data_IF_077148022152
#
_entry.id   IF_077148022152
#
_cell.length_a   1.000
_cell.length_b   1.000
_cell.length_c   1.000
_cell.angle_alpha   90.00
_cell.angle_beta   90.00
_cell.angle_gamma   90.00
#
_symmetry.space_group_name_H-M   'P 1'
#
loop_
_entity.id
_entity.type
_entity.pdbx_description
1 polymer ?
#
# COMPACT_ATOMS: atom_id res chain seq x y z
N UNK A 1 -51.14 45.42 -21.86
CA UNK A 1 -49.45 45.04 -20.61
C UNK A 1 -49.19 44.63 -19.49
N UNK A 2 -49.41 43.32 -19.19
CA UNK A 2 -49.10 42.99 -18.29
C UNK A 2 -48.02 41.28 -18.36
N UNK A 3 -47.07 41.56 -18.78
CA UNK A 3 -45.57 40.07 -19.17
C UNK A 3 -46.08 39.35 -18.10
N UNK A 4 -46.41 37.82 -18.31
CA UNK A 4 -46.42 37.18 -18.03
C UNK A 4 -45.04 36.58 -18.29
N UNK A 5 -43.42 36.52 -17.30
CA UNK A 5 -42.91 35.91 -17.44
C UNK A 5 -42.87 34.43 -17.12
N UNK A 6 -42.51 33.79 -18.14
CA UNK A 6 -42.71 31.91 -17.39
C UNK A 6 -41.44 31.47 -16.70
N UNK A 7 -41.23 31.07 -15.34
CA UNK A 7 -40.83 30.83 -14.72
C UNK A 7 -40.31 29.48 -14.96
N UNK A 8 -39.02 29.54 -15.32
CA UNK A 8 -37.76 28.48 -15.59
C UNK A 8 -37.82 27.99 -14.27
N UNK A 9 -38.54 27.06 -14.33
CA UNK A 9 -38.08 25.64 -12.77
C UNK A 9 -36.60 24.75 -14.05
N UNK A 10 -35.54 26.03 -14.29
CA UNK A 10 -34.30 25.07 -14.00
C UNK A 10 -34.24 24.60 -12.69
N UNK A 11 -34.91 22.97 -13.14
CA UNK A 11 -33.93 21.66 -12.07
C UNK A 11 -32.97 21.45 -13.15
N UNK A 12 -31.72 22.60 -11.82
CA UNK A 12 -30.66 21.53 -11.77
C UNK A 12 -30.98 20.31 -10.98
N UNK A 13 -30.78 19.52 -12.12
CA UNK A 13 -30.93 17.95 -10.90
C UNK A 13 -29.43 18.24 -10.88
N UNK A 14 -29.25 18.07 -9.46
CA UNK A 14 -27.76 17.88 -8.71
C UNK A 14 -27.10 17.16 -9.23
N UNK A 15 -26.65 16.93 -10.04
CA UNK A 15 -25.43 16.02 -10.22
C UNK A 15 -24.89 15.97 -9.41
N UNK A 16 -24.66 14.79 -8.38
CA UNK A 16 -24.01 14.27 -7.01
C UNK A 16 -22.75 14.43 -7.96
N UNK A 17 -21.63 15.10 -7.42
CA UNK A 17 -20.39 14.42 -8.07
C UNK A 17 -19.74 13.37 -7.79
N UNK A 18 -19.23 12.83 -9.01
CA UNK A 18 -18.64 11.77 -8.74
C UNK A 18 -17.17 11.61 -7.71
N UNK A 19 -17.35 12.27 -6.92
CA UNK A 19 -15.88 11.86 -6.10
C UNK A 19 -16.83 12.10 -4.93
N UNK A 20 -18.25 12.09 -4.49
CA UNK A 20 -18.88 12.24 -3.43
C UNK A 20 -19.55 10.65 -3.53
N UNK A 21 -19.75 10.31 -4.64
CA UNK A 21 -20.45 9.22 -4.49
C UNK A 21 -18.96 7.86 -4.49
N UNK A 22 -17.85 8.20 -5.33
CA UNK A 22 -16.66 7.30 -4.66
C UNK A 22 -16.54 6.74 -3.28
N UNK A 23 -16.59 8.68 -2.67
CA UNK A 23 -16.26 8.68 -1.02
C UNK A 23 -17.31 8.49 -0.40
N UNK A 24 -18.61 7.82 -0.90
CA UNK A 24 -19.54 7.03 0.03
C UNK A 24 -19.42 5.70 -0.01
N UNK A 25 -19.30 4.84 -1.07
CA UNK A 25 -18.51 3.79 -1.40
C UNK A 25 -17.54 3.40 -0.51
N UNK A 26 -16.69 3.73 -0.55
CA UNK A 26 -15.08 4.06 0.07
C UNK A 26 -15.73 3.88 2.03
N UNK A 27 -16.85 4.42 1.95
CA UNK A 27 -17.31 4.71 3.48
C UNK A 27 -18.19 3.74 3.60
N UNK A 28 -18.82 3.31 3.11
CA UNK A 28 -19.67 1.97 3.17
C UNK A 28 -19.26 0.35 2.93
N UNK A 29 -18.35 0.35 2.23
CA UNK A 29 -17.42 -1.35 2.65
C UNK A 29 -17.56 -1.82 3.98
N UNK A 30 -16.84 -1.19 5.32
CA UNK A 30 -16.64 -1.89 6.32
C UNK A 30 -17.33 -1.12 7.36
N UNK A 31 -17.65 -0.19 7.46
CA UNK A 31 -18.40 1.05 8.19
C UNK A 31 -17.20 1.16 9.23
N UNK A 32 -17.44 2.00 10.05
CA UNK A 32 -16.74 2.82 11.31
C UNK A 32 -15.86 1.32 12.46
N UNK A 33 -14.46 1.47 12.51
CA UNK A 33 -14.14 0.34 13.39
C UNK A 33 -14.30 -0.17 14.63
N UNK A 34 -15.28 -0.96 14.77
CA UNK A 34 -15.68 -1.01 16.30
C UNK A 34 -14.93 -0.83 17.43
N UNK A 35 -15.56 -0.77 18.42
CA UNK A 35 -14.35 -0.75 19.68
C UNK A 35 -13.62 -1.79 20.46
N UNK A 36 -14.74 -3.05 20.21
CA UNK A 36 -14.14 -4.28 19.97
C UNK A 36 -13.73 -4.95 19.35
N UNK A 37 -13.37 -4.62 18.36
CA UNK A 37 -12.53 -5.05 16.89
C UNK A 37 -11.23 -4.46 16.91
N UNK A 38 -11.32 -3.24 17.72
CA UNK A 38 -9.88 -2.66 17.20
C UNK A 38 -8.40 -3.82 17.79
N UNK A 39 -8.30 -4.35 19.14
CA UNK A 39 -7.61 -5.38 19.45
C UNK A 39 -7.71 -5.97 18.77
N UNK A 40 -8.40 -6.66 17.81
CA UNK A 40 -8.08 -7.59 16.43
C UNK A 40 -7.68 -7.11 15.80
N UNK A 41 -8.05 -5.88 15.06
CA UNK A 41 -7.15 -5.34 13.92
C UNK A 41 -6.09 -5.04 14.03
N UNK A 42 -5.75 -4.37 15.26
CA UNK A 42 -4.45 -3.68 15.39
C UNK A 42 -3.95 -5.05 17.15
N UNK A 43 -3.32 -6.24 16.67
CA UNK A 43 -2.95 -6.88 17.80
C UNK A 43 -2.35 -6.70 18.61
N UNK A 44 -2.25 -6.99 19.89
CA UNK A 44 -1.41 -7.32 21.04
C UNK A 44 -0.72 -8.46 20.93
N UNK A 45 0.54 -8.44 21.19
CA UNK A 45 1.76 -9.40 20.65
C UNK A 45 1.35 -10.85 21.63
N UNK A 46 0.86 -10.15 22.68
CA UNK A 46 0.27 -11.33 23.96
C UNK A 46 -0.64 -12.35 22.82
N UNK A 47 -1.40 -11.90 22.49
CA UNK A 47 -2.68 -12.65 21.56
C UNK A 47 -1.76 -13.71 20.60
N UNK A 48 -0.88 -13.68 20.63
CA UNK A 48 -0.35 -14.70 19.23
C UNK A 48 0.61 -15.22 20.13
N UNK A 49 1.38 -15.23 21.19
CA UNK A 49 1.97 -16.11 22.46
C UNK A 49 1.79 -17.04 22.97
N UNK A 50 0.57 -17.66 22.81
CA UNK A 50 0.04 -18.90 23.65
C UNK A 50 0.19 -19.82 23.12
N UNK A 51 0.84 -19.97 21.80
CA UNK A 51 1.40 -21.71 21.46
C UNK A 51 2.84 -21.16 20.83
N UNK A 52 3.88 -20.71 21.69
CA UNK A 52 5.07 -20.69 20.47
C UNK A 52 6.49 -21.02 20.78
N UNK A 53 7.74 -21.25 20.67
CA UNK A 53 9.07 -21.74 20.83
C UNK A 53 9.50 -20.71 21.34
N UNK A 54 10.45 -21.11 22.81
CA UNK A 54 11.20 -19.82 23.64
C UNK A 54 11.89 -19.40 21.99
N UNK A 55 12.59 -19.81 21.07
CA UNK A 55 13.82 -19.78 20.48
C UNK A 55 13.00 -18.12 19.29
N UNK A 56 11.65 -18.63 19.01
CA UNK A 56 11.22 -17.53 18.02
C UNK A 56 11.22 -15.97 18.80
N UNK A 57 10.85 -16.17 19.80
CA UNK A 57 10.81 -15.19 21.33
C UNK A 57 12.36 -14.12 21.39
N UNK A 58 13.22 -15.34 21.39
CA UNK A 58 14.47 -14.87 21.58
C UNK A 58 14.98 -13.77 20.40
N UNK A 59 14.70 -14.50 18.91
CA UNK A 59 15.35 -13.95 17.25
C UNK A 59 14.47 -13.41 17.50
N UNK A 60 13.03 -12.95 17.55
CA UNK A 60 12.27 -11.70 17.64
C UNK A 60 13.03 -10.53 18.60
N UNK A 61 13.43 -10.83 19.64
CA UNK A 61 13.83 -9.77 20.52
C UNK A 61 15.08 -9.38 20.70
N UNK A 62 15.81 -10.36 19.20
CA UNK A 62 16.88 -9.41 19.02
C UNK A 62 17.11 -8.93 17.81
N UNK A 63 16.10 -9.68 16.39
CA UNK A 63 16.34 -8.50 15.32
C UNK A 63 15.60 -7.54 16.05
N UNK A 64 14.34 -7.38 16.59
CA UNK A 64 13.89 -5.60 16.78
C UNK A 64 15.03 -4.93 17.57
N UNK A 65 15.57 -5.58 18.50
CA UNK A 65 16.32 -4.53 18.95
C UNK A 65 17.73 -3.93 18.42
N UNK A 66 17.93 -4.62 17.30
CA UNK A 66 19.23 -4.59 16.46
C UNK A 66 18.68 -3.76 15.68
N UNK A 67 17.53 -3.12 15.61
CA UNK A 67 16.99 -2.61 14.02
C UNK A 67 17.00 -0.49 14.31
N UNK A 68 16.90 -0.53 13.05
CA UNK A 68 17.05 0.67 12.48
C UNK A 68 15.33 1.19 13.03
N UNK A 69 14.37 0.16 12.78
CA UNK A 69 13.28 0.71 12.53
C UNK A 69 12.79 1.24 14.26
N UNK A 70 13.29 0.04 15.26
CA UNK A 70 12.69 0.00 16.87
C UNK A 70 13.54 1.51 17.11
N UNK A 71 14.98 2.23 16.67
CA UNK A 71 15.13 3.42 16.85
C UNK A 71 14.66 4.55 16.57
N UNK A 72 14.30 4.20 15.19
CA UNK A 72 13.44 4.91 14.19
C UNK A 72 11.90 5.25 15.58
N UNK A 73 11.63 4.62 16.10
CA UNK A 73 9.86 4.46 16.51
C UNK A 73 10.40 4.75 18.18
N UNK A 74 11.44 4.73 18.51
CA UNK A 74 11.60 5.36 20.22
C UNK A 74 12.04 6.75 20.10
N UNK A 75 12.43 6.92 19.09
CA UNK A 75 13.25 8.66 18.59
C UNK A 75 11.63 8.97 18.17
N UNK A 76 10.33 8.61 18.11
CA UNK A 76 8.96 9.56 17.35
C UNK A 76 8.05 9.73 18.60
N UNK A 77 8.70 10.86 18.84
CA UNK A 77 7.98 11.56 20.68
C UNK A 77 6.51 12.12 20.12
N UNK A 78 5.67 11.62 20.55
CA UNK A 78 3.67 11.93 20.21
C UNK A 78 3.70 12.84 21.13
N UNK A 79 4.05 13.28 21.75
CA UNK A 79 3.58 14.97 22.18
C UNK A 79 4.33 15.91 21.41
N UNK A 80 4.68 15.44 20.37
CA UNK A 80 5.19 16.69 19.50
C UNK A 80 4.50 16.36 18.08
N UNK A 81 3.60 17.27 18.00
CA UNK A 81 2.70 17.17 16.41
C UNK A 81 3.41 17.50 15.13
N UNK A 82 3.96 17.11 14.80
CA UNK A 82 5.03 17.31 13.54
C UNK A 82 3.81 17.17 12.26
N UNK A 83 4.34 17.34 11.25
CA UNK A 83 3.22 17.06 9.75
C UNK A 83 3.43 15.84 9.24
N UNK A 84 4.66 15.27 9.54
CA UNK A 84 4.99 13.49 9.25
C UNK A 84 3.96 12.92 10.39
N UNK A 85 3.81 12.84 11.09
CA UNK A 85 3.01 12.43 12.23
C UNK A 85 1.91 12.29 12.08
N UNK A 86 1.23 13.54 11.82
CA UNK A 86 -0.15 13.99 11.19
C UNK A 86 -0.78 13.69 10.05
N UNK A 87 0.22 13.42 9.54
CA UNK A 87 -0.63 12.56 7.66
C UNK A 87 -0.50 11.77 8.11
N UNK A 88 0.55 11.00 8.75
CA UNK A 88 1.05 9.28 9.26
C UNK A 88 -0.75 8.97 10.08
N UNK A 89 -0.94 9.56 10.49
CA UNK A 89 -2.10 9.56 11.71
C UNK A 89 -3.15 9.93 10.57
N UNK A 90 -3.77 10.65 9.89
CA UNK A 90 -4.50 10.51 8.49
C UNK A 90 -4.62 8.89 7.86
N UNK A 91 -3.26 8.73 7.08
CA UNK A 91 -3.31 7.53 7.02
C UNK A 91 -3.84 6.27 7.86
N UNK A 92 -2.97 6.24 8.70
CA UNK A 92 -4.28 5.30 9.94
C UNK A 92 -5.14 5.03 9.96
N UNK A 93 -6.02 6.53 10.01
CA UNK A 93 -7.66 6.39 10.06
C UNK A 93 -8.04 5.99 8.56
N UNK A 94 -7.90 6.73 7.84
CA UNK A 94 -7.75 5.93 6.27
C UNK A 94 -8.28 4.13 6.22
N UNK A 95 -7.32 3.83 6.46
CA UNK A 95 -6.63 2.54 6.20
C UNK A 95 -7.31 2.02 7.53
N UNK A 96 -7.75 1.83 8.39
CA UNK A 96 -8.20 1.50 9.47
C UNK A 96 -10.17 1.60 9.20
N UNK A 97 -10.60 2.62 7.99
CA UNK A 97 -12.00 3.03 8.03
C UNK A 97 -12.10 2.39 6.75
N UNK A 98 -11.40 1.84 6.01
CA UNK A 98 -11.50 1.53 4.31
C UNK A 98 -11.83 -0.33 4.78
N UNK A 99 -10.43 -0.39 5.21
CA UNK A 99 -9.21 -1.90 4.96
C UNK A 99 -9.24 -2.30 6.10
N UNK A 100 -9.74 -2.07 7.58
CA UNK A 100 -9.67 -2.62 8.75
C UNK A 100 -8.05 -3.18 8.91
N UNK A 101 -7.28 -2.17 8.62
CA UNK A 101 -5.77 -2.75 8.72
C UNK A 101 -5.23 -1.27 8.77
N UNK A 102 -3.53 -1.65 9.10
CA UNK A 102 -2.93 -0.13 8.85
C UNK A 102 -1.91 0.01 8.09
N UNK A 103 -1.44 0.82 7.90
CA UNK A 103 -0.10 1.14 6.84
C UNK A 103 0.48 0.88 6.84
N UNK A 104 1.17 0.47 8.46
CA UNK A 104 2.06 -0.51 8.67
C UNK A 104 2.34 -1.96 8.37
N UNK A 105 1.24 -2.41 8.28
CA UNK A 105 0.66 -4.16 7.76
C UNK A 105 0.61 -4.21 6.55
N UNK A 106 0.00 -2.94 5.74
CA UNK A 106 -0.16 -2.94 4.26
C UNK A 106 1.49 -2.96 4.02
N UNK A 107 2.29 -2.35 4.35
CA UNK A 107 3.86 -2.45 3.61
C UNK A 107 4.69 -3.03 4.79
N UNK A 108 4.41 -4.25 4.93
CA UNK A 108 4.71 -5.33 5.67
C UNK A 108 5.60 -6.41 5.00
N UNK A 109 6.09 -7.11 5.96
CA UNK A 109 7.03 -8.88 5.18
C UNK A 109 5.69 -9.47 4.83
N UNK A 110 4.59 -9.49 5.61
CA UNK A 110 3.25 -9.92 4.84
C UNK A 110 3.15 -9.87 3.74
N UNK A 111 3.27 -8.63 3.06
CA UNK A 111 3.03 -8.24 1.57
C UNK A 111 3.97 -8.23 0.91
N UNK A 112 5.52 -8.70 1.19
CA UNK A 112 6.62 -8.27 0.48
C UNK A 112 7.31 -7.02 0.37
N UNK A 113 6.44 -5.90 1.06
CA UNK A 113 6.62 -4.26 1.12
C UNK A 113 7.27 -3.88 1.92
N UNK A 114 8.23 -2.55 1.82
CA UNK A 114 8.81 -1.82 3.29
C UNK A 114 8.60 -0.39 2.66
N UNK A 115 8.23 0.43 3.50
CA UNK A 115 8.51 1.82 3.25
C UNK A 115 9.84 1.61 2.86
N UNK A 116 10.43 2.71 2.16
CA UNK A 116 11.64 3.52 1.70
C UNK A 116 11.87 5.04 1.94
N UNK A 117 11.97 5.35 3.01
CA UNK A 117 12.50 6.84 3.26
C UNK A 117 12.74 7.53 2.26
N UNK A 118 12.52 8.76 1.40
CA UNK A 118 13.31 9.75 0.52
C UNK A 118 12.72 10.91 0.60
N UNK A 119 13.98 11.24 2.13
CA UNK A 119 13.11 12.59 2.47
C UNK A 119 13.78 13.59 1.40
N UNK A 120 13.16 14.79 1.80
CA UNK A 120 13.95 16.03 1.47
C UNK A 120 15.01 15.95 1.75
N UNK A 121 15.34 16.98 1.11
CA UNK A 121 16.70 17.55 2.01
C UNK A 121 17.20 18.08 3.28
N UNK A 122 17.89 17.80 4.12
CA UNK A 122 18.03 18.23 5.58
C UNK A 122 16.85 17.53 6.22
N UNK A 123 15.65 16.54 6.30
CA UNK A 123 15.53 16.17 6.79
C UNK A 123 15.90 14.80 7.21
N UNK A 124 15.48 14.04 8.31
CA UNK A 124 15.81 13.11 8.53
C UNK A 124 14.72 12.19 8.35
N UNK A 125 15.68 11.08 7.86
CA UNK A 125 14.55 9.39 7.06
C UNK A 125 14.11 9.05 8.77
N UNK A 126 13.18 8.47 8.08
CA UNK A 126 12.43 7.56 9.65
C UNK A 126 11.74 6.24 8.55
N UNK A 127 11.81 5.01 9.08
CA UNK A 127 11.32 3.72 8.17
C UNK A 127 10.22 3.57 9.33
N UNK A 128 9.39 4.67 10.20
CA UNK A 128 8.77 4.41 10.98
C UNK A 128 7.45 5.44 10.63
N UNK A 129 7.97 6.76 10.52
CA UNK A 129 7.18 7.66 10.38
C UNK A 129 7.16 8.18 8.99
N UNK A 130 6.49 8.07 8.23
CA UNK A 130 6.61 8.35 6.70
C UNK A 130 6.40 9.84 6.47
N UNK A 131 7.15 10.04 5.48
CA UNK A 131 7.40 11.64 4.91
C UNK A 131 5.48 11.81 4.57
N UNK A 132 5.43 13.61 4.97
CA UNK A 132 4.15 13.74 4.90
C UNK A 132 3.45 13.72 3.57
N UNK A 133 4.55 13.42 2.21
CA UNK A 133 4.07 13.83 0.83
C UNK A 133 3.83 12.15 0.64
N UNK A 134 4.66 11.07 1.08
CA UNK A 134 4.57 9.72 1.03
C UNK A 134 2.70 9.38 1.83
N UNK A 135 2.42 9.67 3.03
CA UNK A 135 1.21 8.77 4.19
C UNK A 135 -0.10 9.92 2.97
N UNK A 136 0.13 11.28 2.84
CA UNK A 136 -1.26 11.76 1.75
C UNK A 136 -1.38 11.15 0.34
N UNK A 137 -0.20 11.01 -0.40
CA UNK A 137 -0.43 10.04 -1.79
C UNK A 137 -1.28 8.55 -1.28
N UNK A 138 -0.24 7.99 -0.56
CA UNK A 138 -0.57 6.81 0.25
C UNK A 138 -2.77 6.98 1.02
N UNK A 139 -2.91 8.05 1.58
CA UNK A 139 -4.40 7.95 2.25
C UNK A 139 -5.09 8.24 0.89
N UNK A 140 -4.84 9.29 -0.06
CA UNK A 140 -5.70 9.47 -1.51
C UNK A 140 -6.03 8.30 -2.20
N UNK A 141 -5.13 7.35 -2.13
CA UNK A 141 -4.79 6.28 -3.11
C UNK A 141 -5.91 5.22 -2.47
N UNK A 142 -5.58 4.68 -0.89
CA UNK A 142 -6.32 4.05 -0.45
C UNK A 142 -8.10 4.31 -0.27
N UNK A 143 -8.48 5.31 -0.32
CA UNK A 143 -10.07 5.76 -0.35
C UNK A 143 -10.17 5.52 -1.56
N UNK A 144 -9.94 5.43 -2.74
CA UNK A 144 -10.15 5.53 -3.88
C UNK A 144 -10.79 4.49 -4.50
N UNK A 145 -12.31 3.99 -5.43
CA UNK A 145 -12.96 2.95 -5.43
C UNK A 145 -12.58 1.67 -6.30
N UNK A 146 -11.67 2.40 -6.78
CA UNK A 146 -11.06 1.04 -7.69
C UNK A 146 -10.20 -0.10 -6.80
N UNK A 147 -9.87 -0.55 -5.79
CA UNK A 147 -9.92 -1.27 -4.80
C UNK A 147 -11.24 -2.30 -4.74
N UNK A 148 -12.45 -1.52 -4.97
CA UNK A 148 -13.61 -2.26 -4.68
C UNK A 148 -13.58 -2.47 -2.87
N UNK A 149 -13.06 -1.67 -2.57
CA UNK A 149 -12.93 -2.33 -0.44
C UNK A 149 -12.10 -3.24 -0.20
N UNK A 150 -10.89 -3.87 -1.31
CA UNK A 150 -10.22 -5.14 -1.38
C UNK A 150 -8.81 -4.57 -1.15
N UNK A 151 -7.87 -4.86 0.03
CA UNK A 151 -6.49 -4.23 0.56
C UNK A 151 -5.68 -4.71 -0.78
N UNK A 152 -5.47 -6.22 -0.71
CA UNK A 152 -5.07 -6.66 -1.75
C UNK A 152 -4.47 -6.14 -3.21
N UNK A 153 -5.81 -5.68 -3.95
CA UNK A 153 -5.99 -5.03 -4.98
C UNK A 153 -4.55 -3.64 -5.25
N UNK A 154 -4.56 -3.01 -4.09
CA UNK A 154 -4.20 -2.08 -3.58
C UNK A 154 -2.91 -2.17 -3.59
N UNK A 155 -2.72 -3.43 -2.83
CA UNK A 155 -0.79 -4.31 -2.63
C UNK A 155 -0.33 -4.71 -3.76
N UNK A 156 -1.31 -5.25 -4.85
CA UNK A 156 -1.01 -5.71 -6.03
C UNK A 156 -0.44 -4.75 -6.62
N UNK A 157 -1.15 -3.78 -6.82
CA UNK A 157 -0.79 -2.26 -7.97
C UNK A 157 0.46 -1.73 -7.28
N UNK A 158 0.48 -1.66 -5.82
CA UNK A 158 1.77 -1.10 -4.77
C UNK A 158 3.33 -1.99 -5.56
N UNK A 159 3.13 -3.33 -5.36
CA UNK A 159 3.92 -3.88 -5.97
C UNK A 159 4.42 -4.41 -7.14
N UNK A 160 3.29 -4.24 -8.00
CA UNK A 160 3.96 -4.21 -9.78
C UNK A 160 4.60 -2.91 -10.33
N UNK A 161 4.13 -2.11 -9.50
CA UNK A 161 4.94 -0.59 -9.47
C UNK A 161 6.02 -0.53 -9.77
N UNK A 162 6.07 -1.03 -8.31
CA UNK A 162 7.97 -1.17 -7.91
C UNK A 162 8.67 -2.64 -8.95
N UNK A 163 7.76 -3.34 -8.74
CA UNK A 163 8.70 -4.46 -9.81
C UNK A 163 8.82 -4.49 -10.71
N UNK A 164 7.50 -3.38 -11.87
CA UNK A 164 8.31 -2.92 -13.35
C UNK A 164 9.54 -1.84 -12.95
N UNK A 165 9.24 -0.76 -12.21
CA UNK A 165 10.11 0.57 -12.18
C UNK A 165 11.39 0.33 -12.27
N UNK A 166 11.92 -1.38 -11.06
CA UNK A 166 13.31 -1.72 -10.92
C UNK A 166 13.56 -3.00 -11.84
N UNK A 167 12.49 -3.24 -12.61
CA UNK A 167 12.93 -4.28 -13.96
C UNK A 167 12.96 -6.21 -12.48
N UNK A 168 12.36 -5.73 -11.55
CA UNK A 168 12.56 -6.91 -10.56
C UNK A 168 12.26 -8.03 -11.39
N UNK A 169 12.88 -9.41 -11.60
CA UNK A 169 12.65 -11.04 -11.65
C UNK A 169 12.69 -11.41 -10.60
N UNK A 170 11.30 -11.33 -9.98
CA UNK A 170 10.79 -12.11 -8.92
C UNK A 170 9.21 -12.62 -9.39
N UNK A 171 9.36 -13.51 -8.91
CA UNK A 171 8.01 -14.56 -9.30
C UNK A 171 6.55 -13.59 -8.79
N UNK A 172 5.83 -13.31 -9.25
CA UNK A 172 4.49 -11.87 -9.40
C UNK A 172 3.81 -12.58 -9.98
N UNK A 173 2.01 -12.44 -9.81
CA UNK A 173 2.11 -12.61 -8.39
C UNK A 173 2.45 -13.99 -7.52
N UNK A 174 1.88 -14.09 -6.51
CA UNK A 174 1.93 -15.18 -5.83
C UNK A 174 0.61 -15.72 -5.36
N UNK A 175 0.04 -16.29 -6.17
CA UNK A 175 -1.46 -16.74 -6.20
C UNK A 175 -1.80 -17.18 -4.68
N UNK A 176 -1.22 -18.16 -4.13
CA UNK A 176 -1.90 -18.59 -3.00
C UNK A 176 -2.28 -17.95 -1.81
N UNK A 177 -2.42 -16.50 -2.14
CA UNK A 177 -2.23 -15.37 -1.18
C UNK A 177 -3.42 -14.59 -2.28
N UNK A 178 -4.02 -14.46 -3.32
CA UNK A 178 -4.77 -13.73 -3.90
C UNK A 178 -5.86 -14.08 -3.57
N UNK A 179 -7.20 -12.72 -3.08
CA UNK A 179 -8.12 -13.12 -2.52
C UNK A 179 -8.88 -14.09 -3.72
N UNK A 180 -10.50 -15.02 -3.22
CA UNK A 180 -11.01 -15.72 -4.19
C UNK A 180 -11.69 -14.14 -5.10
N UNK A 181 -12.00 -13.24 -4.85
CA UNK A 181 -12.42 -12.70 -5.74
C UNK A 181 -11.28 -12.14 -6.87
N UNK A 182 -9.91 -11.93 -7.27
CA UNK A 182 -8.67 -11.88 -7.81
C UNK A 182 -8.95 -13.44 -8.22
N UNK A 183 -8.68 -14.11 -8.10
CA UNK A 183 -8.40 -15.79 -8.47
C UNK A 183 -9.59 -15.83 -9.90
N UNK A 184 -10.18 -15.09 -9.91
CA UNK A 184 -10.73 -15.34 -11.36
C UNK A 184 -10.29 -14.38 -12.75
N UNK A 185 -9.00 -13.31 -12.71
CA UNK A 185 -8.55 -13.01 -13.79
C UNK A 185 -7.47 -14.18 -14.06
N UNK A 186 -8.06 -14.53 -15.60
CA UNK A 186 -7.43 -15.36 -16.33
C UNK A 186 -5.68 -15.00 -17.12
N UNK A 187 -5.85 -13.55 -17.60
CA UNK A 187 -4.60 -12.95 -17.47
C UNK A 187 -3.19 -13.47 -16.34
N UNK A 188 -3.94 -12.76 -15.15
CA UNK A 188 -2.70 -12.80 -13.42
C UNK A 188 -2.26 -14.44 -13.58
N UNK A 189 -3.30 -15.26 -13.43
CA UNK A 189 -3.53 -16.79 -13.10
C UNK A 189 -2.54 -17.36 -14.00
N UNK A 190 -2.91 -16.93 -15.72
CA UNK A 190 -2.07 -17.42 -16.47
C UNK A 190 -0.57 -16.92 -16.17
N UNK A 191 -0.12 -15.92 -15.97
CA UNK A 191 0.95 -14.88 -15.49
C UNK A 191 1.84 -15.95 -14.80
N UNK A 192 1.13 -16.59 -13.68
CA UNK A 192 1.74 -17.68 -12.77
C UNK A 192 1.97 -18.60 -13.13
N UNK A 193 1.06 -19.74 -13.84
CA UNK A 193 1.31 -20.51 -14.51
C UNK A 193 2.82 -20.82 -15.08
N UNK A 194 3.15 -19.91 -15.72
CA UNK A 194 3.96 -19.35 -16.66
C UNK A 194 5.42 -19.42 -15.68
N UNK A 195 5.14 -18.75 -14.21
CA UNK A 195 6.58 -19.38 -13.46
C UNK A 195 6.76 -20.65 -12.97
N UNK A 196 5.29 -21.38 -12.84
CA UNK A 196 5.55 -22.50 -12.50
C UNK A 196 5.74 -23.52 -13.35
N UNK A 197 5.79 -23.44 -14.55
CA UNK A 197 6.00 -23.90 -16.25
C UNK A 197 7.89 -23.91 -16.06
N UNK A 198 8.30 -22.69 -15.50
CA UNK A 198 9.54 -22.33 -15.41
C UNK A 198 10.49 -22.73 -14.19
N UNK A 199 9.79 -24.08 -13.50
CA UNK A 199 10.49 -24.35 -12.13
C UNK A 199 10.25 -23.05 -11.22
N UNK A 200 9.45 -22.39 -11.11
CA UNK A 200 9.55 -21.78 -9.89
C UNK A 200 10.49 -20.68 -10.27
N UNK A 201 11.13 -20.71 -11.19
CA UNK A 201 11.89 -18.91 -11.73
C UNK A 201 11.73 -17.96 -12.66
N UNK A 202 11.98 -16.59 -12.38
CA UNK A 202 11.31 -15.89 -13.62
C UNK A 202 12.55 -16.49 -14.37
N UNK A 203 11.93 -16.14 -16.18
CA UNK A 203 13.15 -16.15 -16.71
C UNK A 203 14.00 -14.91 -17.03
N UNK A 204 15.16 -14.68 -16.98
CA UNK A 204 16.43 -14.20 -17.17
C UNK A 204 15.95 -12.62 -18.19
N UNK A 205 15.48 -13.38 -20.15
CA UNK A 205 14.88 -12.54 -20.51
C UNK A 205 13.86 -11.92 -20.95
N UNK A 206 12.81 -12.10 -20.32
CA UNK A 206 11.31 -11.15 -19.52
C UNK A 206 10.98 -10.43 -18.59
N UNK A 207 10.39 -9.18 -18.76
CA UNK A 207 9.90 -8.30 -17.44
C UNK A 207 8.91 -8.93 -17.18
N UNK A 208 8.52 -9.13 -15.68
CA UNK A 208 7.36 -8.84 -15.33
C UNK A 208 6.10 -8.33 -16.06
N UNK A 209 6.17 -7.11 -16.92
CA UNK A 209 5.32 -6.32 -17.74
C UNK A 209 4.93 -7.53 -19.11
N UNK A 210 6.43 -7.38 -19.16
CA UNK A 210 6.21 -8.36 -20.88
C UNK A 210 5.58 -9.53 -20.51
N UNK A 211 5.97 -10.63 -19.64
CA UNK A 211 5.47 -11.74 -19.06
C UNK A 211 3.91 -11.59 -19.12
N UNK A 212 3.26 -10.42 -18.44
CA UNK A 212 2.13 -9.80 -18.43
C UNK A 212 1.27 -9.78 -19.58
N UNK A 213 1.98 -9.55 -20.53
CA UNK A 213 1.46 -8.88 -21.80
C UNK A 213 1.63 -10.47 -22.31
N UNK A 214 2.33 -11.29 -22.61
CA UNK A 214 2.25 -12.33 -23.35
C UNK A 214 1.29 -13.58 -22.74
N UNK A 215 1.17 -13.77 -21.57
CA UNK A 215 -0.04 -14.16 -20.68
C UNK A 215 -1.50 -13.65 -21.00
N UNK A 216 -1.64 -12.44 -21.22
CA UNK A 216 -2.77 -11.80 -21.98
C UNK A 216 -2.89 -12.23 -22.90
N UNK A 217 -2.10 -11.94 -24.00
CA UNK A 217 -2.06 -11.98 -25.62
C UNK A 217 -2.56 -13.51 -25.74
N UNK A 218 -2.15 -15.02 -24.96
CA UNK A 218 -2.13 -16.05 -25.32
C UNK A 218 -3.90 -16.86 -24.75
N UNK A 219 -4.22 -15.73 -24.24
CA UNK A 219 -5.39 -16.11 -23.76
C UNK A 219 -6.59 -16.38 -24.74
N UNK A 220 -7.21 -17.39 -25.09
CA UNK A 220 -8.43 -17.72 -26.09
C UNK A 220 -9.49 -17.91 -25.49
N UNK A 221 -9.90 -17.41 -24.60
CA UNK A 221 -11.16 -17.76 -23.71
C UNK A 221 -11.68 -16.59 -23.57
N UNK A 222 -11.91 -16.77 -21.99
CA UNK A 222 -12.18 -15.19 -21.20
C UNK A 222 -11.57 -14.17 -21.34
N UNK A 223 -11.58 -12.99 -21.71
CA UNK A 223 -10.87 -11.60 -21.79
C UNK A 223 -10.31 -11.56 -20.19
N UNK A 224 -9.26 -10.61 -20.14
CA UNK A 224 -8.65 -10.05 -18.80
C UNK A 224 -9.54 -9.28 -18.67
N UNK A 225 -9.29 -9.25 -17.17
CA UNK A 225 -10.34 -8.36 -16.16
C UNK A 225 -9.67 -6.81 -16.14
N UNK A 226 -10.63 -5.75 -16.20
CA UNK A 226 -10.37 -4.34 -15.60
C UNK A 226 -9.04 -3.88 -15.00
N UNK A 227 -9.13 -4.70 -13.80
CA UNK A 227 -7.76 -4.47 -13.01
C UNK A 227 -6.92 -5.19 -14.07
N UNK A 228 -6.49 -6.05 -14.50
CA UNK A 228 -5.05 -6.68 -15.52
C UNK A 228 -5.13 -5.82 -16.61
N UNK A 229 -6.37 -4.47 -17.12
CA UNK A 229 -6.10 -3.98 -17.83
C UNK A 229 -5.07 -2.57 -17.19
N UNK A 230 -5.78 -2.15 -16.27
CA UNK A 230 -5.12 -1.11 -15.08
C UNK A 230 -3.92 -1.32 -14.98
N UNK A 231 -3.34 -2.58 -14.71
CA UNK A 231 -1.61 -3.13 -13.99
C UNK A 231 -1.12 -2.75 -15.51
N UNK A 232 -1.31 -3.30 -16.92
CA UNK A 232 -0.55 -3.05 -18.04
C UNK A 232 -0.70 -1.54 -18.41
N UNK A 233 -1.92 -0.81 -18.22
CA UNK A 233 -1.47 0.83 -18.18
C UNK A 233 -0.23 1.22 -17.35
N UNK A 234 -0.39 0.83 -15.91
CA UNK A 234 0.22 0.94 -14.67
C UNK A 234 1.57 0.86 -15.01
N UNK A 235 2.19 -0.32 -15.72
CA UNK A 235 3.55 -1.24 -16.55
C UNK A 235 4.07 -0.03 -17.12
N UNK A 236 3.37 0.56 -18.59
CA UNK A 236 3.77 1.06 -18.93
C UNK A 236 4.20 2.50 -18.48
N UNK A 237 3.28 3.06 -17.60
CA UNK A 237 4.07 4.76 -16.76
C UNK A 237 5.02 4.51 -15.81
N UNK A 238 5.01 2.67 -15.48
CA UNK A 238 6.62 2.72 -13.76
C UNK A 238 7.49 2.72 -15.11
N UNK A 239 7.67 2.48 -16.22
CA UNK A 239 8.83 2.03 -16.84
C UNK A 239 9.37 3.32 -17.61
N UNK A 240 8.73 4.29 -17.69
CA UNK A 240 8.96 5.53 -18.26
C UNK A 240 9.98 6.39 -17.15
N UNK A 241 10.01 5.32 -16.00
CA UNK A 241 10.91 6.24 -14.74
C UNK A 241 11.65 5.17 -14.09
N UNK A 242 12.52 4.46 -15.01
CA UNK A 242 13.38 3.53 -14.29
C UNK A 242 14.15 3.54 -13.32
N UNK A 243 14.30 2.79 -12.02
CA UNK A 243 15.60 2.80 -11.10
C UNK A 243 16.25 1.71 -10.63
N UNK A 244 17.76 1.88 -11.19
CA UNK A 244 19.20 1.33 -10.59
C UNK A 244 19.12 0.85 -8.97
N UNK A 245 18.92 1.52 -8.11
CA UNK A 245 18.79 1.50 -6.79
C UNK A 245 18.36 0.99 -6.14
N UNK A 246 18.54 -0.39 -5.53
CA UNK A 246 17.54 -1.35 -4.94
C UNK A 246 18.34 -2.01 -3.69
N UNK A 247 17.92 -2.17 -3.05
CA UNK A 247 17.90 -3.33 -2.33
C UNK A 247 17.03 -4.05 -1.45
N UNK A 248 16.89 -4.94 -1.69
CA UNK A 248 15.71 -5.88 -1.52
C UNK A 248 15.75 -6.66 -0.68
N UNK A 249 16.71 -6.94 0.33
CA UNK A 249 17.07 -7.68 1.55
C UNK A 249 16.95 -6.67 2.66
N UNK A 250 16.10 -7.09 3.65
CA UNK A 250 15.99 -6.92 4.35
C UNK A 250 15.46 -8.19 5.47
N UNK A 251 16.57 -8.03 6.82
CA UNK A 251 16.46 -8.78 7.65
C UNK A 251 16.04 -10.24 6.64
N UNK A 252 17.05 -10.16 5.65
CA UNK A 252 17.19 -11.49 5.06
C UNK A 252 16.38 -12.12 3.92
N UNK A 253 14.93 -11.11 3.85
CA UNK A 253 13.57 -11.18 3.22
C UNK A 253 13.91 -10.54 2.14
N UNK A 254 13.33 -10.84 0.67
CA UNK A 254 13.18 -9.96 -0.39
C UNK A 254 11.96 -9.39 -0.36
N UNK A 255 12.06 -8.06 0.03
CA UNK A 255 11.00 -6.73 0.16
C UNK A 255 11.02 -6.23 -0.94
N UNK A 256 10.01 -5.52 -1.21
CA UNK A 256 10.13 -4.43 -2.32
C UNK A 256 10.21 -3.16 -1.72
N UNK A 257 11.61 -2.10 -1.63
CA UNK A 257 11.03 -0.92 -1.25
C UNK A 257 10.39 -0.09 -2.26
N UNK A 258 8.97 0.54 -1.46
CA UNK A 258 8.35 1.48 -1.15
C UNK A 258 8.79 2.44 -1.09
N UNK A 259 9.24 3.65 -2.65
CA UNK A 259 9.10 4.87 -2.20
C UNK A 259 7.97 5.66 -2.66
N UNK A 260 8.14 7.52 -2.40
CA UNK A 260 6.97 8.08 -2.73
C UNK A 260 6.82 8.19 -4.01
N UNK A 261 7.88 7.85 -5.37
CA UNK A 261 7.93 7.99 -6.89
C UNK A 261 6.98 7.13 -7.06
N UNK A 262 7.17 5.45 -6.12
CA UNK A 262 6.00 4.67 -6.70
C UNK A 262 4.75 5.02 -6.60
N UNK A 263 4.44 5.81 -5.49
CA UNK A 263 3.35 5.94 -5.22
C UNK A 263 2.60 6.72 -5.78
N UNK A 264 3.48 8.30 -6.20
CA UNK A 264 3.14 9.16 -7.39
C UNK A 264 3.06 8.33 -8.81
N UNK A 265 3.77 7.84 -9.13
CA UNK A 265 3.51 7.11 -10.43
C UNK A 265 1.93 6.18 -10.44
N UNK A 266 1.38 5.84 -9.34
CA UNK A 266 0.83 4.63 -9.01
C UNK A 266 -0.81 5.88 -9.19
N UNK A 267 -0.46 6.74 -8.52
CA UNK A 267 -1.73 8.00 -8.07
C UNK A 267 -1.96 8.90 -9.86
N UNK A 268 -0.56 8.56 -10.42
CA UNK A 268 -0.97 9.28 -11.82
C UNK A 268 -1.92 8.11 -12.85
N UNK A 269 -1.57 7.05 -12.43
CA UNK A 269 -2.13 5.70 -13.11
C UNK A 269 -3.73 5.44 -12.79
N UNK A 270 -3.92 5.63 -11.56
CA UNK A 270 -5.12 5.63 -11.26
C UNK A 270 -5.92 7.10 -12.02
N UNK A 271 -5.56 8.04 -11.96
CA UNK A 271 -6.09 9.45 -12.71
C UNK A 271 -5.98 9.36 -14.12
N UNK A 272 -5.22 8.59 -14.79
CA UNK A 272 -5.22 8.81 -16.37
C UNK A 272 -5.97 7.29 -16.79
N UNK A 273 -5.92 6.56 -15.96
CA UNK A 273 -6.57 5.04 -16.76
C UNK A 273 -8.14 5.59 -17.25
N UNK A 274 -8.81 4.81 -18.21
CA UNK A 274 -9.86 5.18 -19.16
C UNK A 274 -10.98 3.80 -18.08
N UNK A 275 -11.16 4.29 -16.71
CA UNK A 275 -12.48 3.08 -16.36
C UNK A 275 -13.70 2.95 -17.04
N UNK A 276 -13.90 1.98 -16.83
CA UNK A 276 -15.26 1.61 -17.58
C UNK A 276 -16.41 2.00 -16.43
N UNK A 277 -16.10 1.89 -15.09
CA UNK A 277 -16.88 2.35 -13.95
C UNK A 277 -16.90 3.47 -14.27
N UNK A 278 -18.20 4.53 -13.91
CA UNK A 278 -18.31 5.57 -13.80
C UNK A 278 -17.59 6.47 -12.56
N UNK A 279 -18.28 5.58 -11.79
CA UNK A 279 -17.90 6.22 -10.19
C UNK A 279 -16.34 6.00 -9.31
N UNK A 280 -15.50 5.19 -10.60
CA UNK A 280 -13.72 5.55 -10.22
C UNK A 280 -13.12 6.35 -11.34
N UNK A 281 -13.97 6.95 -12.05
CA UNK A 281 -13.43 8.39 -13.18
C UNK A 281 -12.64 9.25 -12.46
N UNK A 282 -12.93 9.81 -11.17
CA UNK A 282 -12.56 10.43 -10.32
C UNK A 282 -11.01 10.45 -10.13
N UNK A 283 -10.81 11.78 -9.57
CA UNK A 283 -8.93 11.75 -9.03
C UNK A 283 -9.22 11.05 -7.92
N UNK A 284 -8.44 10.69 -7.04
CA UNK A 284 -7.30 10.20 -5.98
C UNK A 284 -7.61 11.43 -4.71
N UNK A 285 -7.08 12.49 -5.03
CA UNK A 285 -7.48 14.03 -4.59
C UNK A 285 -8.58 14.29 -4.15
N UNK A 286 -10.01 14.45 -5.52
CA UNK A 286 -10.99 14.73 -5.28
C UNK A 286 -11.82 13.22 -4.46
N UNK A 287 -11.53 12.52 -4.16
CA UNK A 287 -12.25 11.32 -3.78
C UNK A 287 -12.09 11.44 -2.27
N UNK A 288 -10.57 11.73 -1.94
CA UNK A 288 -9.84 12.00 -0.33
C UNK A 288 -10.82 13.35 0.08
N UNK A 289 -10.39 14.77 -0.41
CA UNK A 289 -11.24 15.37 -0.51
C UNK A 289 -12.69 15.39 -0.01
N UNK A 290 -13.60 14.51 -0.77
CA UNK A 290 -15.04 14.04 -1.09
C UNK A 290 -15.28 13.01 0.55
N UNK A 291 -14.42 12.20 0.64
CA UNK A 291 -14.44 11.24 1.77
C UNK A 291 -13.81 12.00 3.14
N UNK A 292 -13.48 13.01 3.07
CA UNK A 292 -13.35 14.23 4.65
C UNK A 292 -14.35 14.86 4.64
N UNK A 293 -14.79 15.28 3.45
CA UNK A 293 -16.51 16.38 3.75
C UNK A 293 -17.57 14.98 4.27
N UNK A 294 -17.44 14.44 3.96
CA UNK A 294 -18.40 13.30 4.35
C UNK A 294 -18.33 12.29 5.46
N UNK A 295 -17.03 12.98 6.30
CA UNK A 295 -16.95 12.27 7.98
C UNK A 295 -15.84 11.41 8.07
N UNK A 296 -15.35 11.00 6.46
CA UNK A 296 -14.65 9.64 6.89
C UNK A 296 -12.98 9.71 7.77
N UNK A 297 -13.06 11.31 7.94
CA UNK A 297 -11.49 11.39 9.23
C UNK A 297 -12.36 11.64 10.79
N UNK A 298 -13.55 11.94 10.97
CA UNK A 298 -13.79 11.80 12.31
C UNK A 298 -12.98 12.24 13.29
N UNK A 299 -12.85 12.25 14.86
CA UNK A 299 -11.90 12.32 15.70
C UNK A 299 -12.39 11.65 16.40
N UNK A 300 -13.72 10.94 16.43
CA UNK A 300 -13.91 10.02 17.12
C UNK A 300 -13.20 8.63 16.53
N UNK A 301 -12.73 8.37 15.21
CA UNK A 301 -11.88 7.58 15.17
C UNK A 301 -10.88 7.25 15.25
N UNK A 302 -10.11 5.57 15.14
CA UNK A 302 -8.88 5.51 15.58
C UNK A 302 -7.78 6.02 14.50
N UNK A 303 -6.62 6.48 14.60
CA UNK A 303 -5.95 7.10 16.18
C UNK A 303 -6.51 8.49 16.17
N UNK A 304 -7.38 8.32 17.59
CA UNK A 304 -7.60 9.43 17.84
C UNK A 304 -6.69 11.16 18.57
N UNK A 305 -5.14 10.25 18.39
CA UNK A 305 -4.18 10.90 18.82
C UNK A 305 -2.97 10.38 19.17
N UNK A 306 -1.73 11.25 18.72
CA UNK A 306 -0.40 10.61 18.08
C UNK A 306 0.13 9.66 19.64
N UNK A 307 -0.30 9.46 20.56
CA UNK A 307 -0.23 8.51 21.98
C UNK A 307 -0.81 7.51 21.37
N UNK A 308 -1.78 7.29 21.23
CA UNK A 308 -2.56 5.97 20.71
C UNK A 308 -1.90 5.96 19.12
N UNK A 309 -1.61 6.68 18.18
CA UNK A 309 -0.88 6.52 16.54
C UNK A 309 0.58 5.64 17.41
N UNK A 310 1.45 6.18 17.97
CA UNK A 310 2.19 5.62 18.69
C UNK A 310 2.15 4.07 19.29
N UNK A 311 1.59 3.77 20.11
CA UNK A 311 0.80 2.56 20.42
C UNK A 311 0.97 1.77 19.59
N UNK A 312 0.04 1.84 18.91
CA UNK A 312 -0.29 1.10 17.22
C UNK A 312 0.51 0.71 16.71
N UNK A 313 1.38 1.81 16.15
CA UNK A 313 2.53 1.41 15.19
C UNK A 313 3.04 0.51 16.61
N UNK A 314 3.59 0.51 17.44
CA UNK A 314 4.08 -0.17 18.13
C UNK A 314 3.48 -1.67 18.01
N UNK A 315 2.33 -1.72 17.75
CA UNK A 315 1.90 -3.23 17.90
C UNK A 315 1.84 -4.02 16.85
N UNK A 316 1.26 -3.28 15.23
CA UNK A 316 2.17 -3.23 13.99
C UNK A 316 3.30 -3.30 13.76
N UNK A 317 4.03 -2.84 14.04
CA UNK A 317 5.68 -3.08 14.11
C UNK A 317 6.04 -4.49 14.74
N UNK A 318 5.58 -4.99 15.88
CA UNK A 318 6.06 -5.83 16.73
C UNK A 318 5.78 -6.91 15.92
N UNK A 319 4.17 -7.37 15.84
CA UNK A 319 3.86 -8.58 14.88
C UNK A 319 4.62 -8.45 13.77
N UNK A 320 5.09 -7.48 12.81
CA UNK A 320 5.91 -8.40 11.39
C UNK A 320 6.62 -8.65 11.94
N UNK A 321 8.03 -7.96 13.17
CA UNK A 321 9.31 -8.72 13.48
C UNK A 321 9.12 -10.20 13.74
N UNK A 322 7.71 -10.49 14.64
CA UNK A 322 7.27 -11.62 15.16
C UNK A 322 7.05 -12.81 14.34
N UNK A 323 6.38 -12.28 13.15
CA UNK A 323 6.38 -13.39 12.21
C UNK A 323 7.22 -13.11 11.25
N UNK A 324 8.56 -12.13 11.14
CA UNK A 324 9.77 -12.47 10.42
C UNK A 324 10.64 -13.71 11.24
N UNK A 325 10.45 -13.56 12.30
CA UNK A 325 11.45 -14.38 13.27
C UNK A 325 11.05 -15.84 13.26
N UNK A 326 9.22 -16.04 13.35
CA UNK A 326 8.78 -17.50 13.01
C UNK A 326 9.16 -17.56 11.89
N UNK A 327 8.70 -16.76 10.18
CA UNK A 327 9.33 -17.85 9.50
C UNK A 327 11.09 -18.10 9.46
N UNK A 328 12.08 -17.39 10.01
CA UNK A 328 13.08 -17.58 9.70
C UNK A 328 13.60 -19.25 10.56
N UNK A 329 12.82 -18.97 11.62
CA UNK A 329 12.69 -20.17 12.59
C UNK A 329 12.13 -21.79 11.79
N UNK A 330 10.90 -21.79 10.95
CA UNK A 330 10.60 -22.31 9.84
C UNK A 330 11.81 -22.72 8.88
N UNK A 331 12.40 -21.85 8.31
CA UNK A 331 13.13 -21.85 7.02
C UNK A 331 14.52 -22.21 7.06
N UNK A 332 14.65 -22.35 8.76
CA UNK A 332 16.17 -22.08 9.10
C UNK A 332 17.42 -21.45 8.88
N UNK A 333 16.68 -20.01 8.79
CA UNK A 333 17.90 -18.60 7.77
C UNK A 333 18.29 -18.46 9.12
N UNK A 334 19.31 -18.61 9.89
CA UNK A 334 20.70 -17.80 11.20
C UNK A 334 21.02 -16.49 10.33
N UNK A 335 20.85 -15.45 10.03
CA UNK A 335 21.68 -14.92 9.53
C UNK A 335 23.58 -15.26 10.33
N UNK A 336 24.34 -14.88 9.35
CA UNK A 336 25.59 -14.77 9.29
C UNK A 336 25.76 -13.49 10.22
N UNK A 337 26.83 -13.57 10.96
CA UNK A 337 26.74 -12.72 12.36
C UNK A 337 27.51 -10.94 11.66
N UNK A 338 27.33 -10.70 9.99
CA UNK A 338 28.02 -9.66 9.19
C UNK A 338 27.01 -9.28 8.34
N UNK A 339 25.44 -9.44 8.29
CA UNK A 339 24.13 -8.48 8.06
C UNK A 339 24.12 -7.43 8.55
N UNK A 340 25.17 -6.25 8.88
CA UNK A 340 24.99 -4.84 9.32
C UNK A 340 23.49 -4.83 8.25
N UNK A 341 22.75 -4.11 8.84
CA UNK A 341 21.48 -4.02 7.94
C UNK A 341 21.93 -3.03 7.15
N UNK A 342 21.52 -3.14 5.82
CA UNK A 342 22.02 -1.88 4.75
C UNK A 342 20.87 -0.81 4.90
N UNK A 343 20.29 -0.25 6.48
CA UNK A 343 19.35 0.46 6.46
C UNK A 343 19.69 1.76 6.77
N UNK A 344 20.78 2.32 6.11
CA UNK A 344 21.17 3.21 5.87
C UNK A 344 21.18 4.09 4.64
N UNK A 345 20.63 3.15 3.72
CA UNK A 345 20.23 3.59 2.46
C UNK A 345 19.15 4.42 2.51
N UNK A 346 19.00 5.78 2.82
CA UNK A 346 18.46 6.80 2.64
C UNK A 346 18.28 7.38 1.09
N UNK A 347 17.51 7.02 0.25
CA UNK A 347 17.79 7.52 -1.41
C UNK A 347 17.94 9.41 -0.87
N UNK A 348 18.36 10.17 -1.36
CA UNK A 348 18.41 11.42 -1.62
C UNK A 348 16.81 11.66 -2.74
N UNK A 349 16.26 12.50 -2.18
CA UNK A 349 14.71 12.50 -2.80
C UNK A 349 14.85 13.18 -4.16
N UNK A 350 14.71 12.18 -5.02
CA UNK A 350 14.60 12.80 -6.14
C UNK A 350 12.93 12.90 -7.05
N UNK A 351 13.04 14.39 -6.33
CA UNK A 351 11.69 15.03 -6.74
C UNK A 351 10.99 15.75 -8.19
N UNK A 352 12.40 15.61 -8.61
CA UNK A 352 12.05 16.61 -10.04
C UNK A 352 11.57 16.13 -11.48
N UNK A 353 10.58 15.03 -11.29
CA UNK A 353 9.81 14.43 -12.47
C UNK A 353 8.42 14.60 -12.50
N UNK A 354 8.15 15.16 -11.26
CA UNK A 354 6.12 15.58 -11.51
C UNK A 354 5.56 16.89 -11.21
N UNK A 355 6.55 17.83 -11.26
CA UNK A 355 5.98 19.21 -10.49
C UNK A 355 5.79 19.72 -11.68
N UNK A 356 5.41 19.25 -12.94
CA UNK A 356 5.08 19.96 -14.13
C UNK A 356 4.32 19.53 -15.23
N UNK A 357 3.07 19.22 -15.09
CA UNK A 357 1.56 18.72 -15.51
C UNK A 357 0.67 19.48 -14.81
#
# INVERSE_FOLDING_TARGET
MSDNQPSSNNSNLDMIAISNVAAQLALDVRGRVPQDAIDHIVPRLRFLARQQSSNVDQEFLRIWNDSQTKKDFDNFDPAVATEASEWLKIAWRVCLRVFWTSPHEILSSKNDLRYRPTPPPGMEASHVVYTPKFSRLFAELVVHPCWDGYESLLVMAIQYTVIVRHDTRVIWPIIDFLPDHVEYCPALVSLGDMFDENGNEPPATASIHMMHLQAREALTGAPPSEFSDFLVFLGQIARMYPSSDYSRRYLGFSMLPVTTKDLQILTMAVKRFDWDNIDWTDTPEAVFEAFERKGGLSDDQYPRNNQELKRFIRRALRISYHSTARWRDIVGCTNPAYETPSDNEVLPGDESGFESD
#
